data_IF_912306910672
#
_entry.id   IF_912306910672
#
_cell.length_a   1.000
_cell.length_b   1.000
_cell.length_c   1.000
_cell.angle_alpha   90.00
_cell.angle_beta   90.00
_cell.angle_gamma   90.00
#
_symmetry.space_group_name_H-M   'P 1'
#
loop_
_entity.id
_entity.type
_entity.pdbx_description
1 polymer ?
#
# COMPACT_ATOMS: atom_id res chain seq x y z
N UNK A 1 -7.71 5.30 12.22
CA UNK A 1 -7.90 4.78 11.10
C UNK A 1 -7.29 3.26 11.19
N UNK A 2 -8.26 2.34 10.95
CA UNK A 2 -6.81 1.35 11.15
C UNK A 2 -7.54 0.20 9.63
N UNK A 3 -6.54 -0.52 8.62
CA UNK A 3 -7.28 -1.32 7.34
C UNK A 3 -6.59 -2.20 7.41
N UNK A 4 -6.76 -3.58 7.77
CA UNK A 4 -5.60 -4.60 6.94
C UNK A 4 -6.50 -5.34 5.86
N UNK A 5 -5.06 -6.28 5.45
CA UNK A 5 -5.72 -7.16 4.21
C UNK A 5 -5.16 -7.51 3.42
N UNK A 6 -4.75 -8.49 2.71
CA UNK A 6 -4.01 -9.11 1.89
C UNK A 6 -4.32 -8.77 0.34
N UNK A 7 -2.93 -8.76 0.22
CA UNK A 7 -2.45 -7.95 -1.14
C UNK A 7 -1.12 -9.07 -1.72
N UNK A 8 -0.74 -8.39 -3.32
CA UNK A 8 0.13 -9.13 -3.85
C UNK A 8 0.74 -7.94 -4.23
N UNK A 9 1.88 -8.15 -3.80
CA UNK A 9 3.16 -6.69 -4.42
C UNK A 9 3.61 -7.57 -5.77
N UNK A 10 3.34 -6.47 -6.74
CA UNK A 10 3.55 -6.12 -8.01
C UNK A 10 4.52 -5.48 -8.21
N UNK A 11 4.95 -4.26 -7.81
CA UNK A 11 6.11 -3.64 -8.62
C UNK A 11 6.76 -3.30 -6.84
N UNK A 12 8.34 -3.46 -7.30
CA UNK A 12 9.12 -2.44 -5.97
C UNK A 12 9.98 -1.47 -6.83
N UNK A 13 9.95 -0.64 -7.19
CA UNK A 13 10.47 0.26 -7.95
C UNK A 13 11.69 1.40 -6.89
N UNK A 14 12.56 1.87 -7.46
CA UNK A 14 13.59 2.21 -6.86
C UNK A 14 14.22 3.09 -7.40
N UNK A 15 13.99 4.80 -7.16
CA UNK A 15 14.03 5.72 -7.87
C UNK A 15 15.09 6.87 -7.40
N UNK A 16 15.74 7.16 -7.62
CA UNK A 16 16.90 8.34 -7.32
C UNK A 16 16.37 9.56 -7.84
N UNK A 17 16.71 10.34 -7.06
CA UNK A 17 16.11 11.84 -7.20
C UNK A 17 17.32 12.60 -7.66
N UNK A 18 16.68 13.47 -8.25
CA UNK A 18 17.84 14.81 -9.10
C UNK A 18 19.02 15.32 -7.50
N UNK A 19 18.06 15.83 -6.50
CA UNK A 19 18.50 15.85 -5.19
C UNK A 19 19.28 15.01 -4.70
N UNK A 20 19.45 13.87 -4.98
CA UNK A 20 20.43 12.87 -4.25
C UNK A 20 19.28 11.98 -3.35
N UNK A 21 17.93 12.48 -3.37
CA UNK A 21 17.13 11.12 -2.25
C UNK A 21 16.53 10.27 -2.89
N UNK A 22 16.48 9.50 -2.62
CA UNK A 22 16.04 8.29 -3.58
C UNK A 22 14.40 7.74 -2.81
N UNK A 23 13.73 7.01 -3.80
CA UNK A 23 12.48 6.96 -3.27
C UNK A 23 11.93 5.70 -3.94
N UNK A 24 11.20 5.12 -2.98
CA UNK A 24 10.60 3.53 -3.34
C UNK A 24 9.33 3.41 -3.76
N UNK A 25 8.53 3.16 -4.75
CA UNK A 25 7.66 2.85 -4.98
C UNK A 25 6.90 1.50 -4.72
N UNK A 26 5.87 1.36 -4.51
CA UNK A 26 5.28 -0.33 -4.16
C UNK A 26 4.03 0.19 -4.58
N UNK A 27 3.08 -1.28 -5.43
CA UNK A 27 2.56 -1.03 -6.29
C UNK A 27 1.91 -2.55 -5.34
N UNK A 28 0.70 -2.91 -4.98
CA UNK A 28 -0.07 -3.33 -4.36
C UNK A 28 -1.35 -3.86 -5.05
N UNK A 29 -1.97 -4.91 -5.55
CA UNK A 29 -2.94 -5.69 -6.16
C UNK A 29 -3.97 -6.06 -5.26
N UNK A 30 -4.71 -6.02 -5.49
CA UNK A 30 -5.42 -7.22 -4.03
C UNK A 30 -7.29 -6.65 -5.04
N UNK A 31 -8.34 -7.47 -4.49
CA UNK A 31 -9.44 -7.99 -5.05
C UNK A 31 -10.47 -7.09 -4.47
N UNK A 32 -10.42 -5.70 -5.12
CA UNK A 32 -11.79 -4.77 -4.48
C UNK A 32 -12.91 -5.11 -4.57
N UNK A 33 -13.29 -6.08 -5.36
CA UNK A 33 -14.91 -6.65 -5.55
C UNK A 33 -15.23 -6.87 -3.96
N UNK A 34 -14.34 -7.97 -3.37
CA UNK A 34 -14.64 -8.41 -2.26
C UNK A 34 -14.57 -7.67 -1.00
N UNK A 35 -13.48 -6.62 -1.20
CA UNK A 35 -12.76 -6.06 0.19
C UNK A 35 -13.30 -4.12 -0.69
N UNK A 36 -14.65 -4.15 -0.95
CA UNK A 36 -14.92 -3.13 -1.30
C UNK A 36 -14.25 -1.75 0.59
N UNK A 37 -14.50 -2.24 1.58
CA UNK A 37 -14.35 -1.30 2.79
C UNK A 37 -12.91 -1.43 2.68
N UNK A 38 -12.05 -1.87 2.55
CA UNK A 38 -10.75 -1.75 1.85
C UNK A 38 -10.41 -0.71 1.13
N UNK A 39 -10.53 -0.68 0.23
CA UNK A 39 -11.04 0.01 -1.32
C UNK A 39 -11.25 1.28 -0.52
N UNK A 40 -12.43 1.95 0.32
CA UNK A 40 -13.17 3.00 0.42
C UNK A 40 -12.23 3.45 1.62
N UNK A 41 -11.55 2.91 2.61
CA UNK A 41 -10.38 3.13 3.44
C UNK A 41 -9.25 4.04 3.07
N UNK A 42 -9.01 3.15 1.86
CA UNK A 42 -7.63 3.19 1.29
C UNK A 42 -7.70 4.79 0.55
N UNK A 43 -9.12 5.22 -0.21
CA UNK A 43 -9.04 6.31 -0.51
C UNK A 43 -9.28 7.28 0.02
N UNK A 44 -9.96 7.70 1.44
CA UNK A 44 -10.03 7.93 2.43
C UNK A 44 -8.85 8.65 2.92
N UNK A 45 -7.90 7.47 3.50
CA UNK A 45 -6.52 8.16 3.52
C UNK A 45 -5.47 8.84 2.82
N UNK A 46 -5.83 8.59 1.25
CA UNK A 46 -5.31 8.99 0.07
C UNK A 46 -5.75 10.71 0.02
N UNK A 47 -6.58 10.81 0.57
CA UNK A 47 -7.66 12.30 0.05
C UNK A 47 -7.17 13.20 1.33
N UNK A 48 -6.83 12.55 2.60
CA UNK A 48 -6.60 13.18 3.49
C UNK A 48 -4.86 13.34 3.55
N UNK A 49 -4.49 13.17 2.67
CA UNK A 49 -2.92 13.05 2.40
C UNK A 49 -1.73 13.80 3.59
N UNK A 50 -2.18 12.21 4.28
CA UNK A 50 -0.79 12.31 5.31
C UNK A 50 -0.24 11.35 5.36
N UNK A 51 1.51 11.24 6.21
CA UNK A 51 1.41 10.12 6.20
C UNK A 51 0.96 8.90 6.67
N UNK A 52 0.86 7.87 6.09
CA UNK A 52 0.35 6.49 7.14
C UNK A 52 1.33 5.95 7.64
N UNK A 53 1.53 4.56 8.73
CA UNK A 53 2.21 3.54 8.70
C UNK A 53 1.65 2.35 8.00
N UNK A 54 2.69 1.45 7.44
CA UNK A 54 2.18 0.83 6.65
C UNK A 54 3.26 -0.87 7.09
N UNK A 55 2.59 -1.70 7.09
CA UNK A 55 2.77 -3.18 8.24
C UNK A 55 2.66 -4.18 6.71
N UNK A 56 4.09 -4.79 6.42
CA UNK A 56 3.93 -5.73 5.67
C UNK A 56 4.11 -7.31 6.18
N UNK A 57 3.83 -8.02 6.45
CA UNK A 57 3.66 -9.46 6.69
C UNK A 57 3.14 -10.78 5.92
N UNK A 58 4.20 -11.44 6.07
CA UNK A 58 4.10 -12.62 4.84
C UNK A 58 2.62 -13.85 5.53
N UNK A 59 1.82 -14.01 4.91
CA UNK A 59 0.90 -14.45 5.23
C UNK A 59 1.33 -16.13 5.57
N UNK A 60 0.86 -16.40 6.17
CA UNK A 60 1.11 -17.79 6.85
C UNK A 60 0.78 -19.12 6.21
N UNK A 61 1.36 -19.66 5.57
CA UNK A 61 0.56 -21.21 5.52
C UNK A 61 0.25 -21.98 5.87
N UNK A 62 -0.49 -23.15 6.12
CA UNK A 62 -0.32 -24.32 6.83
C UNK A 62 -1.33 -25.17 5.99
#
# INVERSE_FOLDING_TARGET
>A
MKVAFEALIKVVNNNSLVSGDKTTRVILDFDSNKKLDVLNSLNELHQADKNVMIVIMDKEKK
#
